data_IF_185598527699
#
_entry.id   IF_185598527699
#
_cell.length_a   1.000
_cell.length_b   1.000
_cell.length_c   1.000
_cell.angle_alpha   90.00
_cell.angle_beta   90.00
_cell.angle_gamma   90.00
#
_symmetry.space_group_name_H-M   'P 1'
#
loop_
_entity.id
_entity.type
_entity.pdbx_description
1 polymer ?
2 non-polymer ?
3 non-polymer ?
4 water ?
#
# COMPACT_ATOMS: atom_id res chain seq x y z
N UNK A 1 6.91 18.78 1.92
CA UNK A 1 6.33 17.41 2.04
C UNK A 1 4.83 17.54 2.29
N UNK A 2 4.06 16.52 1.91
CA UNK A 2 2.63 16.38 2.28
C UNK A 2 2.58 15.95 3.75
N UNK A 3 1.47 16.23 4.42
CA UNK A 3 1.27 15.89 5.84
C UNK A 3 0.82 14.44 5.87
N UNK A 4 1.50 13.64 6.66
CA UNK A 4 1.10 12.23 6.90
C UNK A 4 0.47 12.19 8.28
N UNK A 5 -0.64 11.45 8.53
CA UNK A 5 -1.32 10.62 7.53
C UNK A 5 -2.00 11.45 6.44
N UNK A 6 -2.00 10.91 5.23
CA UNK A 6 -2.49 11.60 4.03
C UNK A 6 -3.59 10.76 3.40
N UNK A 7 -4.71 11.39 3.10
CA UNK A 7 -5.81 10.73 2.38
C UNK A 7 -5.81 11.23 0.94
N UNK A 8 -5.71 10.30 -0.01
CA UNK A 8 -5.86 10.54 -1.45
C UNK A 8 -7.21 9.99 -1.87
N UNK A 9 -8.18 10.88 -2.20
CA UNK A 9 -9.43 10.40 -2.77
C UNK A 9 -9.15 9.72 -4.11
N UNK A 10 -9.88 8.63 -4.35
CA UNK A 10 -9.84 7.86 -5.60
C UNK A 10 -11.23 7.96 -6.21
N UNK A 11 -11.52 9.01 -7.03
CA UNK A 11 -12.90 9.29 -7.45
C UNK A 11 -13.55 8.16 -8.25
N UNK A 12 -14.65 7.63 -7.73
CA UNK A 12 -15.35 6.49 -8.36
C UNK A 12 -14.59 5.20 -8.20
N UNK A 13 -13.69 5.17 -7.22
CA UNK A 13 -12.95 3.98 -6.83
C UNK A 13 -11.87 3.62 -7.83
N UNK A 14 -11.40 2.39 -7.76
CA UNK A 14 -10.29 1.90 -8.60
C UNK A 14 -10.88 1.04 -9.69
N UNK A 15 -10.07 0.79 -10.68
CA UNK A 15 -10.50 0.07 -11.91
C UNK A 15 -9.23 -0.48 -12.52
N UNK A 16 -9.25 -1.62 -13.22
CA UNK A 16 -8.04 -2.05 -13.92
C UNK A 16 -7.58 -0.95 -14.88
N UNK A 17 -6.24 -0.85 -14.91
CA UNK A 17 -5.41 0.09 -15.71
C UNK A 17 -5.21 1.40 -14.95
N UNK A 18 -5.61 1.46 -13.69
CA UNK A 18 -5.35 2.64 -12.84
C UNK A 18 -4.03 2.41 -12.10
N UNK A 19 -3.10 3.33 -12.28
CA UNK A 19 -1.75 3.29 -11.66
C UNK A 19 -1.66 4.35 -10.58
N UNK A 20 -1.37 3.94 -9.35
CA UNK A 20 -1.21 4.86 -8.20
C UNK A 20 0.27 4.94 -7.89
N UNK A 21 0.78 6.16 -7.84
CA UNK A 21 2.24 6.39 -7.62
C UNK A 21 2.44 7.15 -6.32
N UNK A 22 3.24 6.59 -5.41
CA UNK A 22 3.55 7.23 -4.10
C UNK A 22 5.06 7.47 -4.06
N UNK A 23 5.48 8.73 -3.94
CA UNK A 23 6.92 9.09 -3.83
C UNK A 23 7.16 9.64 -2.43
N UNK A 24 8.15 9.11 -1.75
CA UNK A 24 8.52 9.60 -0.42
C UNK A 24 9.91 9.17 -0.05
N UNK A 25 10.29 9.52 1.15
CA UNK A 25 11.58 9.11 1.74
C UNK A 25 11.31 8.51 3.10
N UNK A 26 11.93 7.37 3.37
CA UNK A 26 11.81 6.73 4.71
C UNK A 26 12.55 7.62 5.71
N UNK A 27 11.95 7.84 6.86
CA UNK A 27 12.60 8.58 7.96
C UNK A 27 13.73 7.71 8.49
N UNK A 28 14.68 8.30 9.23
CA UNK A 28 15.67 7.46 9.90
C UNK A 28 15.02 6.60 11.01
N UNK A 29 15.57 5.42 11.26
CA UNK A 29 15.10 4.53 12.36
C UNK A 29 13.59 4.27 12.20
N UNK A 30 13.13 4.10 10.96
CA UNK A 30 11.70 3.85 10.68
C UNK A 30 11.24 2.58 11.39
N UNK A 31 9.96 2.54 11.80
CA UNK A 31 9.35 1.32 12.37
C UNK A 31 8.31 0.74 11.40
N UNK A 32 7.48 1.60 10.78
CA UNK A 32 6.40 1.09 9.88
C UNK A 32 6.00 2.08 8.78
N UNK A 33 5.48 1.53 7.70
CA UNK A 33 4.76 2.29 6.65
C UNK A 33 3.44 1.57 6.44
N UNK A 34 2.40 2.29 6.02
CA UNK A 34 1.13 1.64 5.66
C UNK A 34 0.45 2.39 4.52
N UNK A 35 0.03 1.62 3.52
CA UNK A 35 -0.95 2.02 2.50
C UNK A 35 -2.24 1.28 2.84
N UNK A 36 -3.34 2.01 2.94
CA UNK A 36 -4.68 1.45 3.22
C UNK A 36 -5.64 1.91 2.12
N UNK A 37 -5.96 1.03 1.17
CA UNK A 37 -6.99 1.29 0.13
C UNK A 37 -8.33 0.97 0.80
N UNK A 38 -9.15 1.98 1.02
CA UNK A 38 -10.36 1.88 1.87
C UNK A 38 -11.63 1.83 1.02
N UNK A 39 -12.56 0.99 1.46
CA UNK A 39 -13.97 0.98 1.00
C UNK A 39 -14.81 1.34 2.23
N UNK A 40 -15.11 2.62 2.39
CA UNK A 40 -15.64 3.12 3.68
C UNK A 40 -14.74 2.68 4.81
N UNK A 41 -15.31 2.03 5.83
CA UNK A 41 -14.51 1.61 7.00
C UNK A 41 -13.69 0.35 6.70
N UNK A 42 -13.98 -0.38 5.63
CA UNK A 42 -13.22 -1.59 5.29
C UNK A 42 -11.90 -1.21 4.61
N UNK A 43 -10.90 -2.07 4.74
CA UNK A 43 -9.58 -1.90 4.08
C UNK A 43 -9.47 -3.01 3.06
N UNK A 44 -9.66 -2.65 1.81
CA UNK A 44 -9.59 -3.60 0.69
C UNK A 44 -8.18 -4.15 0.60
N UNK A 45 -7.19 -3.28 0.78
CA UNK A 45 -5.77 -3.67 0.58
C UNK A 45 -4.93 -2.83 1.52
N UNK A 46 -4.37 -3.50 2.52
CA UNK A 46 -3.41 -2.99 3.51
C UNK A 46 -2.03 -3.53 3.14
N UNK A 47 -1.11 -2.62 2.86
CA UNK A 47 0.29 -2.87 2.49
C UNK A 47 1.15 -2.24 3.58
N UNK A 48 1.80 -3.08 4.36
CA UNK A 48 2.37 -2.67 5.68
C UNK A 48 3.80 -3.17 5.85
N UNK A 49 4.81 -2.46 5.28
CA UNK A 49 6.22 -2.67 5.67
C UNK A 49 6.46 -2.45 7.17
N UNK A 50 6.96 -3.50 7.82
CA UNK A 50 7.33 -3.56 9.25
C UNK A 50 8.86 -3.69 9.31
N UNK A 51 9.55 -2.68 9.83
CA UNK A 51 11.04 -2.68 9.83
C UNK A 51 11.60 -3.56 10.95
N UNK A 52 10.81 -3.97 11.93
CA UNK A 52 11.31 -4.81 13.05
C UNK A 52 10.15 -5.62 13.62
N UNK A 53 9.93 -6.79 13.04
CA UNK A 53 9.07 -7.83 13.63
C UNK A 53 10.01 -8.96 14.04
N UNK A 54 10.26 -9.06 15.35
CA UNK A 54 11.21 -10.02 15.96
C UNK A 54 12.53 -9.96 15.19
N UNK A 55 13.01 -8.74 14.95
CA UNK A 55 14.31 -8.42 14.31
C UNK A 55 14.36 -8.91 12.85
N UNK A 56 13.21 -9.03 12.18
CA UNK A 56 13.15 -9.16 10.70
C UNK A 56 12.34 -8.03 10.08
N UNK A 57 12.65 -7.73 8.83
CA UNK A 57 11.91 -6.73 8.00
C UNK A 57 10.94 -7.51 7.15
N UNK A 58 9.64 -7.24 7.28
CA UNK A 58 8.65 -8.04 6.53
C UNK A 58 7.57 -7.08 6.05
N UNK A 59 6.95 -7.40 4.93
CA UNK A 59 5.80 -6.61 4.44
C UNK A 59 4.58 -7.48 4.68
N UNK A 60 3.64 -6.95 5.44
CA UNK A 60 2.35 -7.62 5.74
C UNK A 60 1.26 -7.04 4.85
N UNK A 61 0.54 -7.90 4.11
CA UNK A 61 -0.65 -7.47 3.33
C UNK A 61 -1.90 -8.14 3.88
N UNK A 62 -3.01 -7.41 3.93
CA UNK A 62 -4.25 -7.98 4.50
C UNK A 62 -5.44 -7.12 4.09
N UNK A 63 -6.63 -7.58 4.45
CA UNK A 63 -7.94 -6.93 4.20
C UNK A 63 -8.67 -6.87 5.54
N UNK A 64 -9.37 -5.77 5.77
CA UNK A 64 -10.16 -5.61 7.02
C UNK A 64 -11.61 -5.48 6.63
N UNK A 65 -12.47 -6.38 7.12
CA UNK A 65 -13.92 -6.40 6.82
C UNK A 65 -14.70 -6.31 8.14
N UNK A 66 -15.55 -5.29 8.31
CA UNK A 66 -16.37 -5.13 9.54
C UNK A 66 -15.43 -5.16 10.74
N UNK A 67 -14.30 -4.46 10.63
CA UNK A 67 -13.30 -4.28 11.72
C UNK A 67 -12.50 -5.54 12.05
N UNK A 68 -12.60 -6.60 11.27
CA UNK A 68 -11.85 -7.86 11.48
C UNK A 68 -10.74 -7.96 10.43
N UNK A 69 -9.47 -8.02 10.85
CA UNK A 69 -8.39 -8.41 9.91
C UNK A 69 -8.52 -9.88 9.48
N UNK A 70 -8.19 -10.14 8.24
CA UNK A 70 -8.28 -11.48 7.65
C UNK A 70 -6.96 -12.21 7.74
N UNK A 71 -6.75 -13.15 6.82
CA UNK A 71 -5.52 -13.97 6.67
C UNK A 71 -4.41 -13.11 6.06
N UNK A 72 -3.30 -12.89 6.78
CA UNK A 72 -2.16 -12.10 6.27
C UNK A 72 -1.52 -12.83 5.09
N UNK A 73 -0.98 -12.05 4.15
CA UNK A 73 -0.05 -12.52 3.12
C UNK A 73 1.29 -11.84 3.36
N UNK A 74 2.35 -12.65 3.35
CA UNK A 74 3.70 -12.20 3.75
C UNK A 74 4.71 -12.57 2.69
N UNK A 75 5.52 -11.54 2.44
CA UNK A 75 6.59 -11.31 1.45
C UNK A 75 7.90 -11.27 2.24
N UNK A 76 8.99 -11.92 1.81
CA UNK A 76 10.31 -11.74 2.47
C UNK A 76 11.15 -10.63 1.78
N UNK A 77 10.89 -10.32 0.51
CA UNK A 77 11.64 -9.24 -0.20
C UNK A 77 11.22 -7.89 0.43
N UNK A 78 12.19 -7.07 0.81
CA UNK A 78 11.95 -5.82 1.58
C UNK A 78 12.83 -4.72 1.00
N UNK A 79 12.33 -4.00 -0.03
CA UNK A 79 13.15 -3.07 -0.80
C UNK A 79 13.39 -1.70 -0.13
N UNK A 80 12.72 -1.43 0.99
CA UNK A 80 12.77 -0.14 1.71
C UNK A 80 13.98 -0.13 2.63
N UNK A 81 14.55 1.06 2.79
CA UNK A 81 15.74 1.34 3.64
C UNK A 81 15.52 2.65 4.37
N UNK A 82 15.74 2.68 5.68
CA UNK A 82 15.67 3.90 6.51
C UNK A 82 16.52 4.97 5.84
N UNK A 83 15.95 6.14 5.67
CA UNK A 83 16.66 7.33 5.20
C UNK A 83 16.61 7.45 3.68
N UNK A 84 16.07 6.48 2.93
CA UNK A 84 16.25 6.46 1.45
C UNK A 84 14.95 6.74 0.72
N UNK A 85 15.02 7.50 -0.39
CA UNK A 85 13.85 7.77 -1.23
C UNK A 85 13.36 6.50 -1.94
N UNK A 86 12.03 6.42 -2.06
CA UNK A 86 11.33 5.28 -2.70
C UNK A 86 10.24 5.79 -3.64
N UNK A 87 9.89 4.91 -4.55
CA UNK A 87 8.69 5.04 -5.39
C UNK A 87 7.89 3.77 -5.24
N UNK A 88 6.63 3.87 -4.82
CA UNK A 88 5.74 2.68 -4.83
C UNK A 88 4.75 2.91 -5.97
N UNK A 89 4.59 1.92 -6.83
CA UNK A 89 3.56 1.96 -7.90
C UNK A 89 2.63 0.79 -7.66
N UNK A 90 1.33 1.07 -7.49
CA UNK A 90 0.28 0.06 -7.35
C UNK A 90 -0.55 0.15 -8.63
N UNK A 91 -0.47 -0.90 -9.42
CA UNK A 91 -1.25 -1.00 -10.68
C UNK A 91 -2.41 -1.97 -10.41
N UNK A 92 -3.63 -1.47 -10.61
CA UNK A 92 -4.84 -2.29 -10.48
C UNK A 92 -4.92 -3.14 -11.76
N UNK A 93 -4.89 -4.45 -11.59
CA UNK A 93 -5.18 -5.42 -12.68
C UNK A 93 -6.53 -6.05 -12.39
N UNK A 94 -7.07 -6.84 -13.35
CA UNK A 94 -8.38 -7.48 -13.19
C UNK A 94 -8.53 -8.39 -11.96
N UNK A 95 -7.49 -9.13 -11.57
CA UNK A 95 -7.59 -10.13 -10.48
C UNK A 95 -6.78 -9.69 -9.24
N UNK A 96 -5.93 -8.65 -9.35
CA UNK A 96 -5.00 -8.31 -8.25
C UNK A 96 -4.54 -6.86 -8.29
N UNK A 97 -4.06 -6.36 -7.13
CA UNK A 97 -3.13 -5.22 -7.09
C UNK A 97 -1.74 -5.77 -7.40
N UNK A 98 -1.03 -5.09 -8.29
CA UNK A 98 0.38 -5.38 -8.62
C UNK A 98 1.23 -4.25 -8.05
N UNK A 99 2.18 -4.55 -7.18
CA UNK A 99 3.01 -3.51 -6.52
C UNK A 99 4.47 -3.62 -6.96
N UNK A 100 5.03 -2.51 -7.47
CA UNK A 100 6.46 -2.40 -7.83
C UNK A 100 7.03 -1.34 -6.90
N UNK A 101 8.27 -1.51 -6.48
CA UNK A 101 8.97 -0.50 -5.68
C UNK A 101 10.29 -0.18 -6.40
N UNK A 102 10.56 1.08 -6.62
CA UNK A 102 11.82 1.48 -7.30
C UNK A 102 11.98 0.68 -8.61
N UNK A 103 10.89 0.59 -9.37
CA UNK A 103 10.79 -0.03 -10.72
C UNK A 103 11.04 -1.55 -10.72
N UNK A 104 11.04 -2.23 -9.59
CA UNK A 104 11.18 -3.69 -9.51
C UNK A 104 9.87 -4.28 -9.00
N UNK A 105 9.33 -5.25 -9.71
CA UNK A 105 8.13 -5.97 -9.24
C UNK A 105 8.40 -6.48 -7.83
N UNK A 106 7.45 -6.29 -6.93
CA UNK A 106 7.52 -6.74 -5.54
C UNK A 106 6.51 -7.87 -5.28
N UNK A 107 5.22 -7.60 -5.44
CA UNK A 107 4.19 -8.60 -5.04
C UNK A 107 2.88 -8.30 -5.75
N UNK A 108 1.99 -9.29 -5.77
CA UNK A 108 0.58 -9.07 -6.14
C UNK A 108 -0.28 -9.54 -4.97
N UNK A 109 -1.48 -8.98 -4.91
CA UNK A 109 -2.47 -9.26 -3.86
C UNK A 109 -3.81 -9.40 -4.56
N UNK A 110 -4.35 -10.63 -4.56
CA UNK A 110 -5.67 -11.00 -5.15
C UNK A 110 -6.73 -10.08 -4.54
N UNK A 111 -7.68 -9.63 -5.36
CA UNK A 111 -8.86 -8.88 -4.88
C UNK A 111 -9.76 -9.77 -4.00
N UNK A 112 -9.87 -9.38 -2.75
CA UNK A 112 -10.85 -9.96 -1.81
C UNK A 112 -12.12 -9.12 -1.81
N UNK A 113 -11.96 -7.81 -1.75
CA UNK A 113 -13.07 -6.83 -1.98
C UNK A 113 -13.32 -6.78 -3.49
N UNK A 114 -14.56 -7.01 -3.92
CA UNK A 114 -14.92 -7.16 -5.35
C UNK A 114 -15.45 -5.83 -5.91
N UNK A 115 -16.00 -4.96 -5.07
CA UNK A 115 -16.62 -3.70 -5.52
C UNK A 115 -15.49 -2.69 -5.65
N UNK A 116 -14.67 -2.87 -6.70
CA UNK A 116 -13.49 -1.99 -6.94
C UNK A 116 -13.91 -0.53 -7.02
N UNK A 117 -15.06 -0.22 -7.63
CA UNK A 117 -15.45 1.20 -7.82
C UNK A 117 -15.96 1.79 -6.51
N UNK A 118 -15.88 1.06 -5.39
CA UNK A 118 -16.23 1.62 -4.06
C UNK A 118 -15.00 1.75 -3.17
N UNK A 119 -13.82 1.41 -3.67
CA UNK A 119 -12.53 1.64 -2.94
C UNK A 119 -12.07 3.06 -3.27
N UNK A 120 -12.59 4.06 -2.55
CA UNK A 120 -12.60 5.46 -3.01
C UNK A 120 -11.61 6.33 -2.24
N UNK A 121 -10.80 5.72 -1.37
CA UNK A 121 -9.77 6.48 -0.63
C UNK A 121 -8.51 5.62 -0.48
N UNK A 122 -7.36 6.28 -0.52
CA UNK A 122 -6.07 5.66 -0.15
C UNK A 122 -5.51 6.46 1.02
N UNK A 123 -5.33 5.79 2.16
CA UNK A 123 -4.65 6.30 3.35
C UNK A 123 -3.17 6.01 3.27
N UNK A 124 -2.30 7.00 3.40
CA UNK A 124 -0.82 6.74 3.39
C UNK A 124 -0.32 7.20 4.76
N UNK A 125 0.34 6.33 5.54
CA UNK A 125 0.73 6.64 6.92
C UNK A 125 2.09 6.02 7.25
N UNK A 126 2.62 6.41 8.40
CA UNK A 126 3.83 5.81 9.00
C UNK A 126 5.04 6.71 8.82
N UNK A 127 6.21 6.09 8.81
CA UNK A 127 7.47 6.77 9.15
C UNK A 127 8.12 7.24 7.86
N UNK A 128 7.43 8.09 7.11
CA UNK A 128 7.89 8.58 5.79
C UNK A 128 7.75 10.10 5.77
N UNK A 129 8.58 10.74 4.96
CA UNK A 129 8.33 12.10 4.44
C UNK A 129 7.64 11.87 3.10
N UNK A 130 6.38 12.27 2.95
CA UNK A 130 5.65 11.98 1.70
C UNK A 130 5.81 13.15 0.72
N UNK A 131 6.33 12.88 -0.48
CA UNK A 131 6.62 13.91 -1.50
C UNK A 131 5.37 14.15 -2.35
N UNK A 132 4.78 13.08 -2.85
CA UNK A 132 3.64 13.16 -3.79
C UNK A 132 2.90 11.82 -3.78
N UNK A 133 1.61 11.88 -4.06
CA UNK A 133 0.73 10.72 -4.26
C UNK A 133 -0.25 11.12 -5.36
N UNK A 134 -0.33 10.33 -6.41
CA UNK A 134 -1.19 10.66 -7.58
C UNK A 134 -1.62 9.36 -8.25
N UNK A 135 -2.46 9.48 -9.26
CA UNK A 135 -2.88 8.34 -10.09
C UNK A 135 -2.96 8.79 -11.55
N UNK A 136 -2.97 7.82 -12.44
CA UNK A 136 -3.10 8.03 -13.90
C UNK A 136 -3.70 6.75 -14.48
N UNK A 137 -4.47 6.88 -15.56
CA UNK A 137 -5.00 5.71 -16.29
C UNK A 137 -3.99 5.40 -17.38
N UNK A 138 -3.51 4.16 -17.42
CA UNK A 138 -2.53 3.71 -18.45
C UNK A 138 -3.23 2.82 -19.47
X LIG B 1 -17.12 -6.41 -2.12
X LIG C 1 -0.76 17.78 2.82
X LIG D 1 1.96 -2.14 14.88
X LIG D 1 -2.53 -6.69 9.45
X LIG D 1 -2.05 -4.87 13.29
X LIG D 1 -0.61 -4.70 13.28
X LIG D 1 -2.48 -4.50 10.81
X LIG D 1 -1.14 -4.29 10.32
X LIG D 1 -2.85 -6.00 10.73
X LIG D 1 -2.14 -6.75 11.73
X LIG D 1 -2.46 -6.30 13.04
X LIG D 1 -1.83 -7.13 13.99
X LIG D 1 -2.50 -8.37 14.14
X LIG D 1 -0.04 -4.24 14.41
X LIG D 1 -2.71 -3.98 12.24
X LIG D 1 -2.29 -2.62 12.47
X LIG D 1 -3.14 -1.64 12.13
X LIG D 1 -2.93 -8.07 9.50
X LIG D 1 -4.17 -1.83 11.57
X LIG D 1 -0.60 -3.60 15.26
X LIG D 1 1.41 -4.54 14.51
X LIG D 1 -2.66 -0.30 12.55
X LIG D 1 -3.39 0.84 12.25
X LIG D 1 -1.47 -0.17 13.25
X LIG D 1 -2.92 2.09 12.64
X LIG D 1 -1.02 1.09 13.62
X LIG D 1 -1.72 2.23 13.31
X LIG D 1 -1.17 3.59 13.64
X LIG D 1 1.88 -5.84 14.38
X LIG D 1 2.34 -3.56 14.87
X LIG D 1 3.21 -6.14 14.58
X LIG D 1 3.67 -3.84 15.08
X LIG D 1 4.12 -5.15 14.91
X LIG D 1 5.58 -5.45 15.00
X LIG D 1 0.88 -1.81 14.42
X LIG D 1 2.70 -1.35 15.43
X LIG D 1 6.21 -4.54 15.64
X LIG D 1 6.16 -5.59 13.78
X LIG D 1 5.82 -6.56 15.66
#
# INVERSE_FOLDING_TARGET
MLIVPYNLPLPGGVVPRMLITILGTVKPNANRIALDFQRGNDVAFHFNPRFNENNRRVIVCNTKLDNNWGREERQSVFPFESGKPFKIQVLVEPDHFKVAVNDAHLLQYNHRVKKLNEISKLGISGDIDLTSASYTMI
CL CL
CL CL
5BI N1 C6 C2 O2 C4 O4 C5 O5 C1 O1 C7 C8 C3 O3 C9 O6 O8 O7 CA1 CB1 CB2 CB6 CB3 CB5 CB4 C10 CA6 CA2 CA5 CA3 CA4 C11 ON1 ON2 F1 F2 F3
#
